data_IF_606849634795
#
_entry.id   IF_606849634795
#
_cell.length_a   1.000
_cell.length_b   1.000
_cell.length_c   1.000
_cell.angle_alpha   90.00
_cell.angle_beta   90.00
_cell.angle_gamma   90.00
#
_symmetry.space_group_name_H-M   'P 1'
#
loop_
_entity.id
_entity.type
_entity.pdbx_description
1 polymer ?
#
# COMPACT_ATOMS: atom_id res chain seq x y z
N UNK A 1 -21.93 -3.43 32.49
CA UNK A 1 -20.78 -2.11 32.19
C UNK A 1 -19.92 -3.44 31.55
N UNK A 2 -19.55 -3.52 30.68
CA UNK A 2 -18.63 -3.81 29.86
C UNK A 2 -17.05 -3.80 29.89
N UNK A 3 -16.30 -3.92 30.69
CA UNK A 3 -15.23 -2.38 31.01
C UNK A 3 -13.90 -3.18 29.70
N UNK A 4 -13.72 -2.07 28.67
CA UNK A 4 -12.75 -2.58 27.74
C UNK A 4 -11.63 -1.83 28.02
N UNK A 5 -10.76 -3.62 28.32
CA UNK A 5 -9.16 -4.02 28.50
C UNK A 5 -8.63 -3.13 27.24
N UNK A 6 -7.34 -2.19 27.32
CA UNK A 6 -6.86 -1.96 26.42
C UNK A 6 -5.59 -2.80 26.56
N UNK A 7 -5.30 -4.29 25.60
CA UNK A 7 -3.51 -4.79 26.32
C UNK A 7 -2.74 -4.67 25.37
N UNK A 8 -1.23 -4.43 25.47
CA UNK A 8 -0.25 -3.80 24.74
C UNK A 8 0.22 -5.47 24.05
N UNK A 9 0.21 -5.62 23.17
CA UNK A 9 1.07 -6.66 22.50
C UNK A 9 2.68 -6.63 23.02
N UNK A 10 3.09 -8.09 23.13
CA UNK A 10 4.50 -7.94 23.03
C UNK A 10 5.58 -6.73 22.23
N UNK A 11 6.71 -6.43 22.97
CA UNK A 11 7.23 -5.47 21.24
C UNK A 11 8.11 -6.88 20.45
N UNK A 12 7.04 -6.72 19.19
CA UNK A 12 7.13 -7.67 18.74
C UNK A 12 8.32 -7.12 17.04
N UNK A 13 8.53 -5.95 16.99
CA UNK A 13 8.77 -5.64 15.84
C UNK A 13 9.94 -4.41 16.07
N UNK A 14 11.44 -4.44 15.56
CA UNK A 14 12.27 -3.83 15.55
C UNK A 14 12.26 -2.75 14.00
N UNK A 15 12.40 -1.83 13.95
CA UNK A 15 12.96 -0.90 12.88
C UNK A 15 14.24 -0.52 13.63
N UNK A 16 15.40 0.33 12.45
CA UNK A 16 16.49 0.67 13.09
C UNK A 16 16.14 2.56 13.57
N UNK A 17 15.36 2.57 12.70
CA UNK A 17 15.02 4.38 12.98
C UNK A 17 13.85 4.83 13.14
N UNK A 18 13.31 5.71 13.53
CA UNK A 18 11.60 6.25 13.26
C UNK A 18 10.51 5.13 12.98
N UNK A 19 9.81 4.89 13.06
CA UNK A 19 8.63 3.98 12.52
C UNK A 19 7.67 5.48 11.96
N UNK A 20 7.52 5.94 10.56
CA UNK A 20 6.41 6.74 10.12
C UNK A 20 5.37 6.97 10.16
N UNK A 21 4.81 5.37 9.38
CA UNK A 21 4.00 4.95 9.25
C UNK A 21 3.68 3.23 9.31
N UNK A 22 2.06 2.74 9.55
CA UNK A 22 1.81 1.67 9.87
C UNK A 22 0.36 1.42 9.10
N UNK A 23 0.08 0.38 8.15
CA UNK A 23 -1.04 -0.18 7.54
C UNK A 23 -1.38 -1.01 7.62
N UNK A 24 -2.52 -1.63 8.40
CA UNK A 24 -2.70 -2.67 8.47
C UNK A 24 -3.45 -3.60 6.74
N UNK A 25 -3.15 -4.28 6.14
CA UNK A 25 -3.59 -5.51 4.89
C UNK A 25 -5.27 -5.77 5.31
N UNK A 26 -6.04 -5.60 4.24
CA UNK A 26 -7.31 -6.49 3.83
C UNK A 26 -7.29 -7.71 4.76
N UNK A 27 -8.59 -8.00 5.58
CA UNK A 27 -8.28 -9.13 6.52
C UNK A 27 -8.57 -10.25 5.60
N UNK A 28 -9.01 -10.56 4.58
CA UNK A 28 -8.63 -11.28 3.33
C UNK A 28 -7.48 -12.00 3.09
N UNK A 29 -6.29 -11.07 3.69
CA UNK A 29 -4.72 -12.02 3.52
C UNK A 29 -4.51 -12.29 4.68
N UNK A 30 -5.01 -12.05 5.70
CA UNK A 30 -4.83 -12.62 7.05
C UNK A 30 -4.27 -11.78 7.60
N UNK A 31 -4.04 -11.44 9.52
CA UNK A 31 -3.28 -10.54 10.41
C UNK A 31 -2.02 -9.47 9.81
N UNK A 32 -1.67 -9.26 8.68
CA UNK A 32 -1.06 -8.70 7.99
C UNK A 32 -0.19 -7.16 7.95
N UNK A 33 0.67 -6.64 8.47
CA UNK A 33 0.70 -4.82 8.98
C UNK A 33 1.81 -4.75 7.97
N UNK A 34 2.03 -3.55 7.42
CA UNK A 34 3.20 -2.82 6.59
C UNK A 34 3.82 -1.59 7.91
N UNK A 35 5.06 -1.80 7.90
CA UNK A 35 5.30 -0.68 8.63
C UNK A 35 6.83 -0.26 7.68
N UNK A 36 6.94 1.18 8.02
CA UNK A 36 8.11 2.36 7.05
C UNK A 36 8.85 2.78 8.05
N UNK A 37 10.11 3.11 7.68
CA UNK A 37 10.49 4.26 8.61
C UNK A 37 11.93 4.98 7.87
N UNK A 38 12.53 5.22 8.88
CA UNK A 38 13.85 6.71 8.86
C UNK A 38 14.67 5.99 7.80
N UNK A 39 14.78 4.64 8.62
CA UNK A 39 15.85 4.05 7.95
C UNK A 39 16.08 2.84 6.96
N UNK A 40 15.02 3.17 5.45
CA UNK A 40 14.71 3.60 4.40
C UNK A 40 14.33 2.02 3.95
N UNK A 41 13.46 1.50 4.99
CA UNK A 41 13.25 -0.05 4.55
C UNK A 41 11.51 0.13 5.15
N UNK A 42 11.00 -0.91 4.72
CA UNK A 42 9.80 -1.14 4.32
C UNK A 42 9.61 -2.74 4.74
N UNK A 43 8.87 -3.20 6.11
CA UNK A 43 8.61 -4.65 6.15
C UNK A 43 7.02 -4.44 6.84
N UNK A 44 6.72 -5.49 6.07
CA UNK A 44 5.92 -6.99 6.22
C UNK A 44 5.80 -7.63 6.98
N UNK A 45 4.66 -7.70 7.99
CA UNK A 45 4.52 -8.60 9.07
C UNK A 45 3.64 -9.44 9.07
N UNK A 46 3.66 -10.74 9.72
CA UNK A 46 2.40 -11.80 9.85
C UNK A 46 2.40 -12.16 10.79
N UNK A 47 1.13 -12.07 11.66
CA UNK A 47 0.49 -13.12 13.22
C UNK A 47 0.81 -14.47 12.82
N UNK A 48 1.44 -15.57 13.48
CA UNK A 48 0.70 -16.95 13.22
C UNK A 48 0.82 -16.93 14.93
N UNK A 49 0.14 -17.51 15.21
CA UNK A 49 -0.20 -18.18 16.99
C UNK A 49 0.07 -16.91 17.37
N UNK A 50 0.07 -15.87 17.95
CA UNK A 50 -0.14 -14.81 18.90
C UNK A 50 1.21 -14.42 18.49
N UNK A 51 2.51 -14.79 17.93
CA UNK A 51 3.27 -14.39 17.18
C UNK A 51 3.77 -13.72 16.10
N UNK A 52 4.74 -12.46 15.67
CA UNK A 52 4.69 -11.87 14.64
C UNK A 52 6.19 -11.98 14.11
N UNK A 53 5.88 -12.90 12.87
CA UNK A 53 6.94 -12.66 12.09
C UNK A 53 7.30 -11.75 10.87
N UNK A 54 8.70 -11.47 10.52
CA UNK A 54 8.84 -11.04 9.20
C UNK A 54 8.71 -11.70 8.14
N UNK A 55 7.68 -10.96 7.22
CA UNK A 55 7.50 -11.99 5.72
C UNK A 55 8.18 -11.15 4.42
N UNK A 56 8.09 -10.26 4.33
CA UNK A 56 9.11 -9.58 3.44
C UNK A 56 9.59 -7.92 4.18
N UNK A 57 10.93 -7.67 3.70
CA UNK A 57 11.74 -6.47 3.90
C UNK A 57 12.24 -6.00 2.60
N UNK A 58 12.16 -4.87 2.77
CA UNK A 58 12.49 -4.22 1.63
C UNK A 58 13.10 -3.05 1.42
N UNK A 59 14.16 -3.28 0.85
CA UNK A 59 15.69 -2.50 1.32
C UNK A 59 15.99 -1.65 0.06
N UNK A 60 14.99 -0.91 -1.18
CA UNK A 60 15.26 -0.33 -2.46
C UNK A 60 15.44 0.70 -2.13
N UNK A 61 14.68 1.80 -1.09
CA UNK A 61 14.94 3.17 -1.06
C UNK A 61 16.41 3.34 -0.11
N UNK A 62 16.52 4.87 -0.95
CA UNK A 62 17.94 5.47 -0.34
C UNK A 62 18.06 6.00 0.73
N UNK A 63 16.75 6.37 0.73
CA UNK A 63 16.69 7.59 2.09
C UNK A 63 15.02 7.00 2.65
N UNK A 64 14.67 7.93 3.57
CA UNK A 64 13.65 7.63 4.55
C UNK A 64 12.07 6.96 3.64
N UNK A 65 11.26 6.30 4.16
CA UNK A 65 10.46 5.92 3.67
C UNK A 65 9.19 6.48 4.80
N UNK A 66 8.07 7.64 3.96
CA UNK A 66 7.19 8.44 4.80
C UNK A 66 6.47 7.44 4.55
N UNK A 67 5.85 6.66 3.57
CA UNK A 67 4.39 6.59 3.55
C UNK A 67 4.11 4.97 3.03
N UNK A 68 2.92 4.73 3.66
CA UNK A 68 2.65 3.13 3.20
C UNK A 68 1.21 2.96 3.15
N UNK A 69 0.82 2.36 1.84
CA UNK A 69 -0.44 2.25 1.41
C UNK A 69 -0.69 0.66 0.99
N UNK A 70 -1.37 0.30 1.68
CA UNK A 70 -2.17 -1.53 0.84
C UNK A 70 -3.20 -0.76 -0.34
N UNK A 71 -2.96 -1.66 -1.40
CA UNK A 71 -4.37 -1.72 -2.53
C UNK A 71 -5.67 -1.92 -2.08
N UNK A 72 -6.56 -1.74 -2.70
CA UNK A 72 -7.91 -2.45 -2.40
C UNK A 72 -7.67 -4.13 -3.11
N UNK A 73 -7.96 -4.92 -1.82
CA UNK A 73 -8.10 -6.13 -1.86
C UNK A 73 -8.64 -6.90 -3.39
N UNK A 74 -9.38 -6.32 -4.31
CA UNK A 74 -9.88 -6.73 -5.37
C UNK A 74 -9.13 -6.53 -6.65
N UNK A 75 -7.85 -6.09 -6.24
CA UNK A 75 -6.42 -5.95 -6.96
C UNK A 75 -5.44 -7.27 -6.53
N UNK A 76 -5.68 -7.74 -5.50
CA UNK A 76 -5.05 -8.57 -4.89
C UNK A 76 -3.71 -7.90 -3.68
N UNK A 77 -3.01 -8.49 -3.47
CA UNK A 77 -1.81 -8.11 -1.65
C UNK A 77 -0.87 -7.59 -2.96
N UNK A 78 -1.06 -6.05 -2.81
CA UNK A 78 -0.30 -4.84 -3.11
C UNK A 78 0.20 -3.76 -2.39
N UNK A 79 1.56 -3.43 -2.07
CA UNK A 79 1.86 -2.19 -1.40
C UNK A 79 2.40 -1.36 -1.85
N UNK A 80 1.95 -0.02 -1.88
CA UNK A 80 2.63 0.75 -2.09
C UNK A 80 3.42 1.82 -1.09
N UNK A 81 4.73 2.30 -1.75
CA UNK A 81 5.38 3.09 -0.27
C UNK A 81 6.25 3.89 -1.25
N UNK A 82 6.33 5.45 -0.26
CA UNK A 82 6.82 6.97 -0.94
C UNK A 82 7.83 7.03 0.28
N UNK A 83 8.94 7.21 -0.52
CA UNK A 83 10.08 8.19 0.27
C UNK A 83 10.69 9.21 -0.20
N UNK A 84 11.45 9.92 1.07
CA UNK A 84 12.58 10.88 0.77
C UNK A 84 13.33 10.61 -1.13
N UNK A 85 13.47 10.00 -1.13
CA UNK A 85 14.68 9.89 -2.29
C UNK A 85 13.92 9.88 -4.06
N UNK A 86 12.31 10.19 -3.67
CA UNK A 86 11.89 10.76 -4.55
C UNK A 86 10.98 9.57 -5.42
N UNK A 87 11.57 8.17 -4.93
CA UNK A 87 11.00 7.10 -5.69
C UNK A 87 9.73 6.51 -4.77
N UNK A 88 8.95 5.66 -5.75
CA UNK A 88 7.71 5.32 -5.51
C UNK A 88 8.06 3.80 -5.60
N UNK A 89 7.30 2.89 -4.82
CA UNK A 89 7.74 1.35 -4.94
C UNK A 89 6.42 0.69 -4.74
N UNK A 90 6.31 -0.10 -5.23
CA UNK A 90 5.06 -1.53 -5.30
C UNK A 90 5.79 -2.47 -5.34
N UNK A 91 5.04 -3.34 -4.08
CA UNK A 91 5.57 -4.91 -3.69
C UNK A 91 4.41 -5.28 -3.86
N UNK A 92 4.14 -6.32 -5.21
CA UNK A 92 3.19 -7.45 -5.26
C UNK A 92 3.57 -8.99 -5.24
N UNK A 93 2.71 -9.33 -4.44
CA UNK A 93 2.60 -10.60 -3.57
C UNK A 93 1.85 -11.40 -4.94
N UNK A 94 3.14 -12.24 -5.51
CA UNK A 94 2.33 -13.70 -6.58
C UNK A 94 1.85 -15.02 -5.93
N UNK A 95 1.02 -15.24 -5.39
CA UNK A 95 0.86 -16.41 -5.02
C UNK A 95 0.92 -17.57 -5.68
N UNK A 96 0.88 -17.31 -6.76
CA UNK A 96 1.27 -19.11 -7.40
C UNK A 96 2.39 -19.82 -7.32
N UNK A 97 3.76 -18.36 -7.13
CA UNK A 97 5.04 -18.33 -7.06
C UNK A 97 5.55 -18.03 -5.23
N UNK A 98 4.34 -17.80 -4.53
CA UNK A 98 4.82 -17.57 -3.18
C UNK A 98 5.58 -16.27 -2.97
N UNK A 99 6.11 -15.27 -4.14
CA UNK A 99 7.45 -14.54 -3.86
C UNK A 99 6.74 -12.94 -4.38
N UNK A 100 7.16 -12.00 -3.50
CA UNK A 100 7.32 -10.67 -3.30
C UNK A 100 8.16 -10.04 -4.57
N UNK A 101 7.53 -9.77 -5.35
CA UNK A 101 7.55 -8.51 -6.61
C UNK A 101 7.97 -7.21 -6.24
N UNK A 102 8.63 -6.51 -6.86
CA UNK A 102 9.23 -4.97 -6.47
C UNK A 102 9.12 -4.01 -8.19
N UNK A 103 7.83 -3.26 -7.86
CA UNK A 103 8.52 -2.46 -9.24
C UNK A 103 8.63 -0.80 -8.71
N UNK A 104 9.59 0.03 -9.23
CA UNK A 104 10.13 0.69 -8.83
C UNK A 104 10.42 1.95 -9.92
N UNK A 105 9.93 3.27 -9.35
CA UNK A 105 9.80 4.49 -10.49
C UNK A 105 10.39 5.66 -9.60
N UNK A 106 10.86 6.34 -10.42
CA UNK A 106 11.00 7.67 -10.04
C UNK A 106 9.90 8.72 -10.00
N UNK A 107 9.03 8.80 -8.92
CA UNK A 107 7.82 9.62 -9.19
C UNK A 107 8.08 11.18 -8.80
N UNK A 108 9.20 11.88 -8.27
CA UNK A 108 9.24 13.30 -7.45
C UNK A 108 10.40 13.85 -7.59
N UNK A 109 11.41 14.59 -8.36
CA UNK A 109 12.69 15.09 -8.11
C UNK A 109 13.04 15.31 -6.72
N UNK A 110 12.20 15.84 -5.63
CA UNK A 110 13.02 16.32 -4.07
C UNK A 110 12.89 15.49 -3.41
N UNK A 111 11.73 14.38 -3.34
CA UNK A 111 11.14 13.03 -2.59
C UNK A 111 9.85 13.04 -2.51
N UNK A 112 9.57 12.04 -2.27
CA UNK A 112 7.61 11.82 -2.16
C UNK A 112 7.52 11.36 -0.42
N UNK A 113 6.65 11.93 -0.27
CA UNK A 113 6.05 12.10 1.50
C UNK A 113 4.38 11.06 1.94
N UNK A 114 3.65 10.86 0.37
CA UNK A 114 2.60 10.66 0.25
C UNK A 114 2.41 9.91 -0.81
N UNK A 115 1.26 8.50 -0.11
CA UNK A 115 0.82 7.97 -0.97
C UNK A 115 -0.44 7.50 -0.79
N UNK A 116 -1.46 6.75 -1.81
CA UNK A 116 -2.82 6.54 -1.46
C UNK A 116 -3.31 5.99 -2.50
N UNK A 117 -3.81 4.65 -2.45
CA UNK A 117 -4.36 4.01 -3.51
C UNK A 117 -6.04 4.74 -4.01
N UNK A 118 -6.67 4.52 -5.02
CA UNK A 118 -7.50 4.85 -5.23
C UNK A 118 -8.61 3.56 -4.84
N UNK A 119 -9.39 3.88 -3.76
CA UNK A 119 -10.51 2.24 -3.28
C UNK A 119 -11.18 1.99 -4.57
N UNK A 120 -11.85 3.03 -5.73
CA UNK A 120 -12.72 2.49 -6.79
C UNK A 120 -12.10 2.19 -7.95
N UNK A 121 -12.18 1.04 -8.99
CA UNK A 121 -11.80 1.44 -10.21
C UNK A 121 -12.75 2.02 -11.43
N UNK A 122 -13.60 1.92 -11.17
CA UNK A 122 -14.35 3.31 -11.51
C UNK A 122 -14.11 4.66 -11.23
N UNK A 123 -14.22 5.63 -12.61
CA UNK A 123 -14.57 6.68 -12.36
C UNK A 123 -16.04 6.90 -12.14
N UNK A 124 -16.14 7.60 -11.43
CA UNK A 124 -17.68 8.79 -11.14
C UNK A 124 -18.62 7.66 -9.96
N UNK A 125 -18.10 6.76 -8.90
CA UNK A 125 -18.96 6.33 -8.27
C UNK A 125 -19.20 7.42 -6.77
N UNK A 126 -20.42 7.39 -7.01
CA UNK A 126 -21.05 8.18 -5.60
C UNK A 126 -22.61 7.33 -5.65
N UNK A 127 -22.64 6.29 -5.65
CA UNK A 127 -23.89 5.92 -5.64
C UNK A 127 -25.04 6.58 -6.66
N UNK A 128 -24.57 6.84 -7.88
CA UNK A 128 -25.31 7.92 -8.66
C UNK A 128 -26.23 7.28 -9.71
N UNK A 129 -26.99 7.66 -9.38
CA UNK A 129 -28.84 7.93 -10.34
C UNK A 129 -28.39 8.23 -11.39
N UNK A 130 -29.41 7.64 -12.57
CA UNK A 130 -30.79 7.00 -11.94
C UNK A 130 -30.93 6.34 -13.52
N UNK A 131 -31.81 6.10 -13.91
CA UNK A 131 -32.47 4.54 -14.21
C UNK A 131 -32.23 4.03 -15.35
N UNK A 132 -32.70 2.73 -15.72
CA UNK A 132 -32.93 1.68 -16.77
C UNK A 132 -33.02 2.39 -17.85
N UNK A 133 -32.25 2.29 -18.56
CA UNK A 133 -31.69 2.58 -20.13
C UNK A 133 -29.91 2.38 -20.50
N UNK A 134 -29.66 1.63 -21.20
CA UNK A 134 -28.67 1.05 -21.85
C UNK A 134 -27.49 1.86 -21.97
N UNK A 135 -26.50 1.40 -20.26
CA UNK A 135 -25.14 1.14 -20.38
C UNK A 135 -24.40 0.26 -21.10
N UNK A 136 -24.15 0.07 -22.21
CA UNK A 136 -23.13 -0.11 -23.38
C UNK A 136 -22.13 -0.94 -22.60
N UNK A 137 -22.20 -2.11 -23.18
CA UNK A 137 -21.16 -3.10 -23.29
C UNK A 137 -19.42 -2.67 -23.49
N UNK A 138 -19.31 -1.67 -22.87
CA UNK A 138 -17.84 -1.15 -22.87
C UNK A 138 -16.88 -2.21 -22.22
N UNK A 139 -16.14 -2.81 -21.76
CA UNK A 139 -15.02 -4.08 -20.79
C UNK A 139 -14.67 -2.87 -20.19
N UNK A 140 -14.83 -2.59 -18.74
CA UNK A 140 -14.63 -1.98 -17.66
C UNK A 140 -13.52 -2.44 -17.56
N UNK A 141 -12.07 -1.46 -17.78
CA UNK A 141 -11.15 -2.23 -17.45
C UNK A 141 -10.64 -1.50 -16.06
N UNK A 142 -10.76 -2.15 -15.13
CA UNK A 142 -9.86 -1.43 -13.84
C UNK A 142 -8.79 -1.17 -13.71
N UNK A 143 -8.86 0.00 -14.01
CA UNK A 143 -7.43 0.70 -14.06
C UNK A 143 -7.24 0.75 -12.81
N UNK A 144 -6.19 0.55 -11.78
CA UNK A 144 -5.60 0.80 -10.42
C UNK A 144 -5.20 2.13 -10.86
N UNK A 145 -5.37 2.95 -9.47
CA UNK A 145 -4.65 4.62 -9.58
C UNK A 145 -4.29 4.42 -8.39
N UNK A 146 -2.95 5.28 -8.74
CA UNK A 146 -1.99 5.18 -7.14
C UNK A 146 -2.26 7.41 -7.26
N UNK A 147 -2.35 7.86 -6.16
CA UNK A 147 -2.23 9.18 -5.81
C UNK A 147 -0.45 9.50 -5.19
N UNK A 148 0.13 10.13 -5.59
CA UNK A 148 1.45 9.88 -4.38
C UNK A 148 1.72 11.96 -5.01
N UNK A 149 2.54 12.45 -3.60
CA UNK A 149 2.53 13.84 -2.84
C UNK A 149 4.04 13.64 -2.66
N UNK A 150 4.76 14.75 -3.38
CA UNK A 150 5.60 15.21 -3.16
C UNK A 150 6.17 16.30 -2.34
N UNK A 151 7.70 16.53 -2.03
CA UNK A 151 8.09 17.95 -1.90
C UNK A 151 8.72 18.69 -2.98
N UNK A 152 8.05 18.65 -4.61
CA UNK A 152 8.02 19.20 -5.25
C UNK A 152 7.00 19.91 -5.33
N UNK A 153 5.99 20.27 -4.61
CA UNK A 153 5.17 20.51 -4.58
C UNK A 153 3.64 20.48 -5.57
N UNK A 154 3.98 18.62 -5.81
CA UNK A 154 2.82 18.21 -6.46
C UNK A 154 2.02 17.13 -6.24
N UNK A 155 1.04 16.92 -6.71
CA UNK A 155 0.39 15.73 -6.37
C UNK A 155 0.66 15.13 -8.13
N UNK A 156 0.96 13.80 -7.97
CA UNK A 156 0.87 12.97 -8.90
C UNK A 156 -0.31 11.68 -9.10
N UNK A 157 -1.10 11.44 -10.10
CA UNK A 157 -1.83 10.80 -10.17
C UNK A 157 -1.31 9.41 -11.41
N UNK A 158 -0.46 8.27 -10.69
CA UNK A 158 -0.44 6.85 -11.71
C UNK A 158 -1.23 6.26 -12.27
N UNK A 159 -1.53 5.59 -13.19
CA UNK A 159 -2.56 4.42 -13.88
C UNK A 159 -1.24 3.06 -13.92
N UNK A 160 -2.06 2.21 -13.35
CA UNK A 160 -1.29 1.29 -13.02
C UNK A 160 -2.08 -0.24 -13.63
N UNK A 161 -1.25 -0.73 -14.62
CA UNK A 161 -2.02 -1.97 -15.43
C UNK A 161 -1.33 -3.18 -15.53
N UNK A 162 -1.97 -3.86 -15.42
CA UNK A 162 -1.42 -5.60 -15.77
C UNK A 162 -1.51 -5.55 -17.15
N UNK A 163 -0.39 -5.97 -17.88
CA UNK A 163 -0.39 -6.35 -19.17
C UNK A 163 0.02 -8.19 -18.38
N UNK A 164 -1.29 -8.76 -19.14
CA UNK A 164 -1.06 -10.11 -19.05
C UNK A 164 -0.68 -10.25 -20.82
#
# INVERSE_FOLDING_TARGET
>A
MKTTLVKRAPNVVRHEGPVWQVAWAHPKFGSLLASCSYDGRVIIWKESQGTWIKVKEHKGHESSVNSVAWAPHDFGLLLACAASDGKVSVLTYKTEEAVWDVKEWNAHQIGCNAVAWCPSARPDSLLSAMPSGTASDVPIFAEMRLATGGCDNLIKIWKYRFYF
#
